data_IF_515374027579
#
_entry.id   IF_515374027579
#
_cell.length_a   1.000
_cell.length_b   1.000
_cell.length_c   1.000
_cell.angle_alpha   90.00
_cell.angle_beta   90.00
_cell.angle_gamma   90.00
#
_symmetry.space_group_name_H-M   'P 1'
#
loop_
_entity.id
_entity.type
_entity.pdbx_description
1 polymer ?
#
# COMPACT_ATOMS: atom_id res chain seq x y z
N UNK A 1 50.90 -4.50 62.87
CA UNK A 1 49.43 -3.47 62.56
C UNK A 1 49.74 -4.06 61.15
N UNK A 2 48.51 -4.69 61.39
CA UNK A 2 47.36 -5.10 60.28
C UNK A 2 45.99 -4.30 59.85
N UNK A 3 46.82 -3.35 58.74
CA UNK A 3 45.66 -2.36 57.98
C UNK A 3 44.74 -3.43 57.21
N UNK A 4 43.35 -3.31 57.39
CA UNK A 4 42.27 -4.54 56.75
C UNK A 4 41.45 -3.45 55.87
N UNK A 5 41.74 -3.21 54.59
CA UNK A 5 40.96 -2.66 53.03
C UNK A 5 39.71 -3.28 53.05
N UNK A 6 38.97 -2.55 53.22
CA UNK A 6 37.61 -3.08 53.27
C UNK A 6 36.93 -2.51 51.60
N UNK A 7 37.05 -3.45 51.11
CA UNK A 7 36.49 -3.22 49.48
C UNK A 7 35.27 -3.26 49.50
N UNK A 8 34.35 -2.18 49.25
CA UNK A 8 32.87 -2.02 48.94
C UNK A 8 32.52 -2.13 47.41
N UNK A 9 32.25 -3.32 47.13
CA UNK A 9 31.09 -3.66 46.17
C UNK A 9 30.12 -3.16 45.42
N UNK A 10 30.15 -1.27 44.88
CA UNK A 10 29.04 -1.58 44.14
C UNK A 10 28.50 -2.42 43.33
N UNK A 11 27.47 -3.13 43.89
CA UNK A 11 26.54 -3.42 42.78
C UNK A 11 25.62 -2.43 41.71
N UNK A 12 26.13 -2.60 40.33
CA UNK A 12 25.48 -1.69 39.56
C UNK A 12 23.82 -2.55 39.23
N UNK A 13 22.96 -2.60 39.83
CA UNK A 13 22.10 -2.69 39.67
C UNK A 13 21.87 -2.38 37.81
N UNK A 14 21.55 -3.39 36.71
CA UNK A 14 21.56 -3.04 34.97
C UNK A 14 19.84 -3.16 35.16
N UNK A 15 19.10 -2.25 34.98
CA UNK A 15 17.69 -2.39 34.55
C UNK A 15 17.65 -3.18 33.15
N UNK A 16 16.90 -4.33 33.50
CA UNK A 16 16.69 -5.72 32.52
C UNK A 16 16.02 -4.25 31.37
N UNK A 17 16.14 -4.41 31.04
CA UNK A 17 14.92 -4.26 29.42
C UNK A 17 14.13 -5.20 29.27
N UNK A 18 12.80 -5.32 30.09
CA UNK A 18 12.07 -6.19 29.91
C UNK A 18 11.43 -6.39 28.42
N UNK A 19 12.11 -7.56 27.87
CA UNK A 19 11.64 -7.74 26.64
C UNK A 19 10.32 -7.13 25.92
N UNK A 20 9.91 -6.43 25.11
CA UNK A 20 8.95 -5.90 24.72
C UNK A 20 7.93 -7.52 24.22
N UNK A 21 6.47 -7.37 24.54
CA UNK A 21 5.68 -8.28 24.37
C UNK A 21 6.06 -8.70 22.99
N UNK A 22 6.27 -9.70 22.55
CA UNK A 22 6.41 -9.94 20.92
C UNK A 22 4.86 -10.36 20.13
N UNK A 23 4.88 -9.63 19.12
CA UNK A 23 3.40 -9.38 18.75
C UNK A 23 2.52 -10.86 18.66
N UNK A 24 1.34 -11.09 19.37
CA UNK A 24 0.76 -12.10 19.38
C UNK A 24 -0.67 -12.23 18.12
N UNK A 25 -0.31 -12.64 16.87
CA UNK A 25 -1.23 -12.62 16.18
C UNK A 25 -2.44 -13.73 16.30
N UNK A 26 -3.20 -12.96 15.99
CA UNK A 26 -4.46 -13.79 16.34
C UNK A 26 -5.16 -14.54 14.72
N UNK A 27 -5.87 -15.11 14.67
CA UNK A 27 -6.67 -15.26 13.23
C UNK A 27 -8.23 -14.78 13.62
N UNK A 28 -8.74 -14.45 12.38
CA UNK A 28 -9.63 -14.19 12.39
C UNK A 28 -11.01 -14.58 12.67
N UNK A 29 -12.52 -14.28 13.84
CA UNK A 29 -13.00 -15.23 14.88
C UNK A 29 -13.78 -14.27 15.11
N UNK A 30 -14.94 -14.71 14.93
CA UNK A 30 -16.33 -13.76 15.28
C UNK A 30 -16.29 -13.05 16.85
N UNK A 31 -15.74 -14.04 17.93
CA UNK A 31 -15.53 -13.91 19.23
C UNK A 31 -14.39 -12.91 19.88
N UNK A 32 -13.42 -12.46 18.95
CA UNK A 32 -12.56 -11.77 18.68
C UNK A 32 -13.58 -10.05 18.88
N UNK A 33 -14.84 -9.79 18.64
CA UNK A 33 -15.51 -8.58 18.93
C UNK A 33 -16.28 -8.50 20.83
N UNK A 34 -16.43 -9.85 20.83
CA UNK A 34 -16.70 -10.26 22.12
C UNK A 34 -15.50 -9.66 23.18
N UNK A 35 -14.43 -10.27 22.65
CA UNK A 35 -13.39 -9.80 23.77
C UNK A 35 -12.84 -8.67 23.51
N UNK A 36 -12.77 -8.15 22.41
CA UNK A 36 -12.89 -6.48 22.26
C UNK A 36 -13.29 -5.67 23.62
N UNK A 37 -14.92 -5.89 23.38
CA UNK A 37 -15.68 -5.60 24.34
C UNK A 37 -15.58 -5.71 25.67
N UNK A 38 -15.13 -7.23 26.27
CA UNK A 38 -14.08 -6.84 27.72
C UNK A 38 -13.20 -6.72 28.32
N UNK A 39 -12.35 -6.38 27.30
CA UNK A 39 -10.83 -6.10 27.15
C UNK A 39 -10.62 -4.35 27.05
N UNK A 40 -11.52 -3.81 26.69
CA UNK A 40 -11.48 -2.68 26.46
C UNK A 40 -10.18 -2.16 25.18
N UNK A 41 -10.38 -3.01 23.88
CA UNK A 41 -9.50 -3.00 23.10
C UNK A 41 -10.37 -2.73 21.76
N UNK A 42 -9.51 -1.94 21.08
CA UNK A 42 -9.46 -2.19 19.44
C UNK A 42 -9.18 -3.18 19.04
N UNK A 43 -9.81 -4.06 17.43
CA UNK A 43 -9.12 -4.79 16.68
C UNK A 43 -8.25 -3.86 15.53
N UNK A 44 -7.04 -4.67 15.59
CA UNK A 44 -6.19 -4.34 14.98
C UNK A 44 -5.73 -5.26 13.65
N UNK A 45 -6.66 -5.02 12.40
CA UNK A 45 -6.71 -6.17 11.55
C UNK A 45 -5.44 -5.27 10.17
N UNK A 46 -4.69 -7.28 9.98
CA UNK A 46 -3.53 -6.50 9.57
C UNK A 46 -3.90 -7.95 8.20
N UNK A 47 -4.51 -7.00 6.80
CA UNK A 47 -4.99 -8.01 5.98
C UNK A 47 -3.30 -8.58 4.80
N UNK A 48 -2.56 -9.57 5.32
CA UNK A 48 -1.57 -9.87 4.41
C UNK A 48 -1.78 -10.77 3.23
N UNK A 49 -0.69 -11.02 2.15
CA UNK A 49 -0.65 -12.25 1.63
C UNK A 49 1.44 -12.77 1.82
N UNK A 50 1.28 -13.72 1.69
CA UNK A 50 2.66 -14.97 1.63
C UNK A 50 3.31 -13.85 0.50
N UNK A 51 2.56 -13.74 -0.99
CA UNK A 51 3.52 -12.98 -1.93
C UNK A 51 3.98 -11.50 -1.74
N UNK A 52 2.96 -10.85 -0.95
CA UNK A 52 3.18 -9.38 -0.79
C UNK A 52 5.02 -8.77 -0.22
N UNK A 53 5.38 -8.59 -0.97
CA UNK A 53 6.75 -7.84 0.13
C UNK A 53 6.44 -7.08 1.46
N UNK A 54 6.37 -5.86 0.74
CA UNK A 54 5.36 -4.82 1.85
C UNK A 54 4.91 -5.30 3.23
N UNK A 55 4.18 -6.41 2.69
CA UNK A 55 3.63 -6.89 4.00
C UNK A 55 4.80 -7.91 5.28
N UNK A 56 5.50 -8.22 4.13
CA UNK A 56 6.55 -9.38 4.59
C UNK A 56 7.61 -8.30 5.75
N UNK A 57 8.26 -6.71 4.87
CA UNK A 57 8.61 -5.67 5.22
C UNK A 57 8.04 -4.76 6.16
N UNK A 58 6.79 -4.72 6.13
CA UNK A 58 5.82 -4.54 7.56
C UNK A 58 6.45 -4.75 8.98
N UNK A 59 6.07 -6.30 8.69
CA UNK A 59 6.27 -7.24 10.13
C UNK A 59 7.11 -7.45 10.13
N UNK A 60 8.74 -7.64 9.50
CA UNK A 60 9.53 -7.33 10.02
C UNK A 60 10.55 -5.83 10.67
N UNK A 61 9.62 -4.70 10.28
CA UNK A 61 10.11 -3.54 10.66
C UNK A 61 8.79 -2.80 11.54
N UNK A 62 8.04 -2.70 10.84
CA UNK A 62 6.83 -1.74 11.93
C UNK A 62 6.46 -2.50 12.97
N UNK A 63 5.94 -3.76 12.88
CA UNK A 63 5.51 -4.77 13.86
C UNK A 63 6.67 -5.41 14.68
N UNK A 64 7.40 -4.87 14.44
CA UNK A 64 8.86 -5.57 15.26
C UNK A 64 9.42 -4.04 16.36
N UNK A 65 8.73 -3.15 16.10
CA UNK A 65 8.82 -2.06 17.22
C UNK A 65 8.87 -1.83 18.51
N UNK A 66 9.52 -1.94 19.34
CA UNK A 66 8.75 -2.56 20.75
C UNK A 66 7.95 -1.46 21.05
N UNK A 67 7.53 0.23 21.05
CA UNK A 67 6.92 0.94 21.16
C UNK A 67 5.41 0.81 20.61
N UNK A 68 5.64 -0.02 19.58
CA UNK A 68 4.47 -0.08 18.66
C UNK A 68 3.91 -1.78 19.37
N UNK A 69 4.47 -2.77 19.68
CA UNK A 69 4.18 -3.72 20.38
C UNK A 69 3.47 -4.04 21.83
N UNK A 70 4.42 -2.86 22.38
CA UNK A 70 3.46 -2.42 23.92
C UNK A 70 2.71 -1.85 23.50
N UNK A 71 2.09 -0.61 22.56
CA UNK A 71 0.39 0.07 22.10
C UNK A 71 -0.34 -1.20 22.12
N UNK A 72 0.01 -1.96 21.06
CA UNK A 72 -0.86 -2.95 20.41
C UNK A 72 -1.39 -3.95 22.18
N UNK A 73 -0.21 -4.34 22.36
CA UNK A 73 -0.51 -4.91 23.79
C UNK A 73 -1.89 -4.59 24.76
N UNK A 74 -1.73 -3.48 24.67
CA UNK A 74 -2.56 -2.72 25.50
C UNK A 74 -3.72 -2.62 25.13
N UNK A 75 -4.08 -1.89 23.63
CA UNK A 75 -4.95 -1.57 23.36
C UNK A 75 -5.58 -2.23 22.31
N UNK A 76 -5.10 -2.93 21.47
CA UNK A 76 -5.64 -3.64 20.47
C UNK A 76 -5.67 -5.45 20.52
N UNK A 77 -6.59 -6.14 20.06
CA UNK A 77 -6.14 -7.27 19.70
C UNK A 77 -5.58 -7.23 17.98
N UNK A 78 -4.24 -7.55 17.97
CA UNK A 78 -3.86 -7.90 16.55
C UNK A 78 -4.25 -9.32 15.85
N UNK A 79 -4.86 -9.08 14.91
CA UNK A 79 -5.31 -10.23 13.94
C UNK A 79 -4.83 -10.27 12.85
N UNK A 80 -4.25 -11.21 12.08
CA UNK A 80 -3.57 -11.56 10.67
C UNK A 80 -4.08 -12.10 9.91
N UNK A 81 -4.69 -11.61 8.99
CA UNK A 81 -5.42 -12.46 7.88
C UNK A 81 -4.63 -12.27 6.18
N UNK A 82 -4.56 -14.06 5.76
CA UNK A 82 -3.96 -14.16 4.70
C UNK A 82 -5.15 -13.68 3.64
N UNK A 83 -5.20 -13.04 2.71
CA UNK A 83 -6.01 -12.35 1.96
C UNK A 83 -6.26 -13.99 1.19
N UNK A 84 -5.20 -14.74 0.74
CA UNK A 84 -6.09 -16.09 0.18
C UNK A 84 -6.57 -16.76 0.51
N UNK A 85 -6.84 -16.55 1.98
CA UNK A 85 -7.35 -17.43 2.90
C UNK A 85 -8.30 -17.45 3.28
N UNK A 86 -8.90 -16.03 2.84
CA UNK A 86 -10.19 -15.27 3.61
C UNK A 86 -11.02 -14.91 2.03
N UNK A 87 -12.08 -15.20 1.43
CA UNK A 87 -12.14 -14.60 0.70
C UNK A 87 -13.09 -13.17 0.52
N UNK A 88 -14.08 -13.14 2.25
CA UNK A 88 -14.98 -12.59 2.45
C UNK A 88 -14.15 -11.49 2.76
N UNK A 89 -13.21 -11.23 3.69
CA UNK A 89 -12.40 -10.29 4.04
C UNK A 89 -11.82 -9.85 3.15
N UNK A 90 -11.01 -10.30 1.90
CA UNK A 90 -10.09 -10.18 0.78
C UNK A 90 -10.89 -9.37 -0.04
N UNK A 91 -12.22 -9.23 -0.67
CA UNK A 91 -12.87 -8.88 -1.42
C UNK A 91 -13.81 -7.02 -0.30
N UNK A 92 -13.72 -7.35 0.73
CA UNK A 92 -14.02 -6.20 1.44
C UNK A 92 -13.00 -5.51 1.73
N UNK A 93 -11.35 -5.90 1.46
CA UNK A 93 -10.55 -4.80 1.71
C UNK A 93 -9.49 -4.82 0.66
N UNK A 94 -9.80 -5.65 -0.58
CA UNK A 94 -8.89 -5.44 -1.86
C UNK A 94 -8.59 -4.29 -2.03
N UNK A 95 -10.11 -3.41 -2.29
CA UNK A 95 -9.65 -1.80 -2.51
C UNK A 95 -8.51 -1.10 -1.61
N UNK A 96 -7.93 -1.79 -0.67
CA UNK A 96 -6.93 -1.52 0.30
C UNK A 96 -5.76 -1.87 0.25
N UNK A 97 -5.49 -2.48 -1.31
CA UNK A 97 -4.16 -3.39 -1.73
C UNK A 97 -3.55 -3.91 -0.21
N UNK A 98 -2.62 -4.60 -0.56
CA UNK A 98 -1.88 -5.27 0.47
C UNK A 98 -0.19 -4.76 0.69
N UNK A 99 -0.04 -4.82 2.35
CA UNK A 99 -0.96 -4.48 3.30
C UNK A 99 -1.97 -3.50 3.25
N UNK A 100 -3.00 -4.35 3.80
CA UNK A 100 -4.40 -3.22 4.26
C UNK A 100 -3.82 -3.72 5.65
N UNK A 101 -3.81 -2.06 6.50
CA UNK A 101 -3.99 -2.16 7.92
C UNK A 101 -5.58 -1.60 8.27
N UNK A 102 -6.48 -2.15 8.94
CA UNK A 102 -7.86 -1.71 9.68
C UNK A 102 -7.39 -1.75 10.99
N UNK A 103 -8.39 -0.37 11.80
CA UNK A 103 -8.47 -0.35 13.33
C UNK A 103 -10.24 -0.60 12.84
N UNK A 104 -10.79 -1.41 13.87
CA UNK A 104 -11.82 -1.35 14.39
C UNK A 104 -12.35 -1.18 15.55
N UNK A 105 -13.69 -0.75 16.04
CA UNK A 105 -14.06 -0.63 17.35
C UNK A 105 -14.44 -2.40 17.73
N UNK A 106 -15.31 -2.37 18.83
CA UNK A 106 -15.42 -3.44 19.58
C UNK A 106 -17.27 -4.06 18.50
N UNK A 107 -17.65 -2.90 18.31
CA UNK A 107 -18.63 -3.36 17.36
C UNK A 107 -18.50 -3.39 15.94
N UNK A 108 -17.33 -3.95 15.16
CA UNK A 108 -17.13 -4.02 13.92
C UNK A 108 -17.18 -2.78 13.25
N UNK A 109 -17.47 -1.34 13.39
CA UNK A 109 -17.15 -0.52 12.74
C UNK A 109 -15.84 0.17 12.51
N UNK A 110 -15.80 0.12 11.49
CA UNK A 110 -13.98 0.83 10.84
C UNK A 110 -13.37 2.25 11.10
N UNK A 111 -12.70 2.36 11.97
CA UNK A 111 -12.22 3.80 12.50
C UNK A 111 -11.46 4.39 11.70
N UNK A 112 -9.96 3.40 11.11
CA UNK A 112 -9.33 3.25 10.12
C UNK A 112 -9.23 2.69 9.35
N UNK A 113 -8.59 2.84 8.07
CA UNK A 113 -8.00 1.53 6.73
C UNK A 113 -6.90 2.71 6.07
N UNK A 114 -5.91 1.94 5.86
CA UNK A 114 -4.73 2.90 5.16
C UNK A 114 -4.34 1.26 4.30
N UNK A 115 -4.11 1.72 2.75
CA UNK A 115 -3.01 0.84 1.80
C UNK A 115 -1.66 1.32 2.09
N UNK A 116 -0.90 -0.10 1.99
CA UNK A 116 0.78 -0.12 1.95
C UNK A 116 1.09 -0.26 2.88
N UNK A 117 2.42 -0.35 2.92
CA UNK A 117 3.52 0.23 4.43
C UNK A 117 3.10 1.41 4.77
N UNK A 118 3.53 0.97 5.98
CA UNK A 118 3.43 2.22 6.92
C UNK A 118 4.70 2.35 7.92
N UNK A 119 5.25 3.02 7.82
CA UNK A 119 6.20 3.07 8.46
C UNK A 119 6.51 2.98 10.21
N UNK A 120 7.51 2.67 10.65
CA UNK A 120 7.26 2.77 12.71
C UNK A 120 6.41 4.27 12.90
N UNK A 121 7.49 5.35 13.11
CA UNK A 121 6.58 6.25 13.24
C UNK A 121 5.63 6.83 13.08
N UNK A 122 5.44 6.95 11.70
CA UNK A 122 4.19 6.98 11.49
C UNK A 122 2.62 6.59 12.22
N UNK A 123 3.52 4.53 12.10
CA UNK A 123 2.33 4.07 13.17
C UNK A 123 1.88 4.27 14.50
N UNK A 124 2.78 4.41 14.94
CA UNK A 124 2.61 5.19 16.12
C UNK A 124 2.23 6.17 16.24
N UNK A 125 2.13 7.15 15.53
CA UNK A 125 1.21 8.68 15.26
C UNK A 125 -0.23 8.26 14.94
N UNK A 126 -0.26 7.34 14.36
CA UNK A 126 -1.78 6.40 13.67
C UNK A 126 -2.59 5.55 14.78
N UNK A 127 -1.81 4.59 15.86
CA UNK A 127 -2.49 4.00 16.71
C UNK A 127 -2.72 4.98 18.04
N UNK A 128 -1.86 6.07 18.34
CA UNK A 128 -1.78 6.94 19.41
C UNK A 128 -3.44 7.76 18.72
N UNK A 129 -3.37 8.51 17.55
CA UNK A 129 -4.75 8.89 17.28
C UNK A 129 -5.91 8.44 17.59
N UNK A 130 -5.96 7.12 17.10
CA UNK A 130 -7.15 5.66 17.01
C UNK A 130 -7.26 5.99 19.05
N UNK A 131 -6.21 5.50 19.44
CA UNK A 131 -6.48 5.41 21.14
C UNK A 131 -7.36 6.84 21.77
N UNK A 132 -6.63 8.17 21.48
CA UNK A 132 -6.96 9.35 22.26
C UNK A 132 -8.49 10.01 21.77
N UNK A 133 -8.78 9.51 20.09
CA UNK A 133 -9.81 9.91 19.52
C UNK A 133 -9.86 8.99 18.48
N UNK A 134 -11.36 8.08 18.34
CA UNK A 134 -11.28 7.44 17.36
C UNK A 134 -12.20 7.92 16.27
N UNK A 135 -13.20 9.39 16.79
CA UNK A 135 -13.53 9.89 15.50
C UNK A 135 -12.29 11.13 14.68
N UNK A 136 -11.34 10.82 15.31
CA UNK A 136 -10.52 12.10 14.33
C UNK A 136 -9.74 11.68 13.30
N UNK A 137 -9.39 10.39 12.69
CA UNK A 137 -9.06 9.54 11.59
C UNK A 137 -10.39 8.72 10.99
N UNK A 138 -11.21 9.29 10.69
CA UNK A 138 -12.51 9.00 9.30
C UNK A 138 -11.71 8.73 8.76
N UNK A 139 -12.22 6.88 8.05
CA UNK A 139 -12.13 5.72 7.43
C UNK A 139 -12.43 6.95 6.43
N UNK A 140 -11.58 6.91 5.09
CA UNK A 140 -11.68 7.69 4.25
C UNK A 140 -13.05 7.42 3.21
N UNK A 141 -14.11 7.57 2.74
CA UNK A 141 -15.16 6.66 2.25
C UNK A 141 -14.75 7.40 0.65
N UNK A 142 -14.30 6.55 -0.50
CA UNK A 142 -14.22 7.04 -1.54
C UNK A 142 -16.07 7.14 -1.94
N UNK A 143 -16.44 8.35 -1.41
CA UNK A 143 -17.65 8.97 -1.52
C UNK A 143 -17.47 10.22 -2.73
N UNK A 144 -17.10 9.01 -4.13
CA UNK A 144 -17.06 9.69 -5.49
C UNK A 144 -18.91 9.57 -5.86
N UNK A 145 -20.03 10.51 -6.29
CA UNK A 145 -21.13 9.88 -6.32
C UNK A 145 -20.99 9.31 -7.84
N UNK A 146 -20.95 8.38 -7.97
CA UNK A 146 -20.86 7.70 -9.40
C UNK A 146 -22.53 8.03 -10.09
N UNK A 147 -22.32 8.78 -11.12
CA UNK A 147 -24.01 8.51 -12.26
C UNK A 147 -23.87 7.32 -12.99
N UNK A 148 -24.75 6.59 -12.40
CA UNK A 148 -24.50 5.46 -13.72
C UNK A 148 -25.10 5.42 -15.15
N UNK A 149 -25.38 6.36 -15.23
CA UNK A 149 -25.71 6.93 -16.91
C UNK A 149 -24.31 7.48 -17.64
N UNK A 150 -23.45 8.43 -16.42
CA UNK A 150 -22.32 8.95 -17.33
C UNK A 150 -21.74 8.16 -18.02
N UNK A 151 -22.09 8.29 -18.98
CA UNK A 151 -21.45 7.50 -20.62
C UNK A 151 -20.36 8.62 -21.38
N UNK A 152 -19.53 9.30 -20.52
CA UNK A 152 -18.46 10.08 -20.75
C UNK A 152 -18.09 11.65 -19.71
N UNK A 153 -16.81 11.91 -19.87
CA UNK A 153 -16.52 12.97 -19.02
C UNK A 153 -17.53 13.86 -19.70
N UNK A 154 -17.86 14.72 -18.57
CA UNK A 154 -18.29 16.02 -19.19
C UNK A 154 -16.62 17.26 -19.68
N UNK A 155 -16.61 18.16 -20.71
CA UNK A 155 -16.00 19.11 -21.20
C UNK A 155 -15.38 19.45 -20.12
N UNK A 156 -15.41 20.23 -18.88
CA UNK A 156 -14.79 20.66 -17.58
C UNK A 156 -13.82 20.02 -16.92
N UNK A 157 -14.86 18.76 -16.70
CA UNK A 157 -14.28 17.59 -16.21
C UNK A 157 -13.03 16.84 -17.17
N UNK A 158 -13.02 16.56 -18.36
CA UNK A 158 -12.21 15.88 -19.24
C UNK A 158 -11.21 16.94 -19.10
N UNK A 159 -11.17 18.14 -19.57
CA UNK A 159 -10.26 19.70 -19.41
C UNK A 159 -9.49 19.32 -18.01
N UNK A 160 -9.61 19.62 -16.98
CA UNK A 160 -9.08 18.83 -15.52
C UNK A 160 -8.40 17.91 -15.68
N UNK A 161 -9.31 16.79 -16.10
CA UNK A 161 -8.23 15.61 -15.94
C UNK A 161 -7.22 15.55 -16.96
N UNK A 162 -6.96 16.11 -17.99
CA UNK A 162 -6.01 16.41 -19.09
C UNK A 162 -5.02 17.53 -18.81
N UNK A 163 -5.21 18.74 -17.70
CA UNK A 163 -4.28 19.38 -16.84
C UNK A 163 -3.89 18.60 -15.68
N UNK A 164 -4.04 17.60 -15.09
CA UNK A 164 -3.56 16.85 -13.74
C UNK A 164 -2.90 16.00 -14.35
N UNK A 165 -3.31 15.07 -15.72
CA UNK A 165 -2.13 14.18 -16.43
C UNK A 165 -1.03 14.71 -16.91
N UNK A 166 -1.25 15.49 -17.55
CA UNK A 166 -0.49 16.49 -17.80
C UNK A 166 0.72 16.79 -17.22
N UNK A 167 0.28 17.41 -15.65
CA UNK A 167 1.27 18.09 -14.68
C UNK A 167 1.79 17.09 -13.87
N UNK A 168 1.28 15.28 -13.89
CA UNK A 168 1.69 14.47 -13.20
C UNK A 168 2.94 13.86 -14.28
N UNK A 169 3.19 14.01 -14.95
CA UNK A 169 3.69 13.13 -16.10
C UNK A 169 5.30 13.70 -15.69
N UNK A 170 6.03 12.37 -16.19
CA UNK A 170 7.29 12.88 -15.91
C UNK A 170 8.25 12.89 -17.37
N UNK A 171 8.40 14.18 -17.96
CA UNK A 171 8.98 14.03 -19.13
C UNK A 171 10.61 13.58 -19.97
N UNK A 172 10.86 13.39 -18.13
CA UNK A 172 12.52 12.93 -18.42
C UNK A 172 12.43 10.92 -18.78
N UNK A 173 11.93 10.51 -18.03
CA UNK A 173 11.63 9.47 -17.92
C UNK A 173 10.62 8.37 -18.30
N UNK A 174 9.45 9.12 -18.46
CA UNK A 174 8.19 8.74 -19.20
C UNK A 174 7.15 7.91 -17.87
N UNK A 175 6.00 7.74 -17.55
CA UNK A 175 5.42 7.51 -16.87
C UNK A 175 4.71 8.82 -15.93
N UNK A 176 3.89 8.31 -14.91
CA UNK A 176 3.58 9.23 -13.69
C UNK A 176 3.66 8.44 -12.43
N UNK A 177 3.48 9.61 -11.36
CA UNK A 177 3.59 9.33 -10.05
C UNK A 177 5.05 10.00 -9.72
N UNK A 178 5.29 10.08 -8.54
CA UNK A 178 6.52 10.50 -7.74
C UNK A 178 7.65 9.52 -6.77
N UNK A 179 6.93 8.56 -6.80
CA UNK A 179 7.84 7.52 -5.95
C UNK A 179 8.01 6.23 -6.42
N UNK A 180 6.72 5.89 -7.07
CA UNK A 180 6.93 4.38 -7.64
C UNK A 180 6.45 4.57 -8.86
N UNK A 181 6.84 3.73 -10.02
CA UNK A 181 6.27 3.78 -11.37
C UNK A 181 5.11 2.48 -11.84
N UNK A 182 4.37 2.77 -11.69
CA UNK A 182 3.23 1.53 -12.38
C UNK A 182 3.04 1.43 -13.96
N UNK A 183 2.73 0.59 -14.34
CA UNK A 183 1.96 0.98 -15.98
C UNK A 183 0.27 0.91 -15.41
N UNK A 184 -0.14 1.91 -15.73
CA UNK A 184 -1.74 2.60 -16.00
C UNK A 184 -1.53 2.44 -17.00
N UNK A 185 -2.08 0.77 -17.42
CA UNK A 185 -2.59 0.55 -18.63
C UNK A 185 -3.98 1.24 -19.64
N UNK A 186 -4.84 1.53 -18.45
CA UNK A 186 -6.15 2.18 -19.05
C UNK A 186 -5.49 3.54 -19.25
N UNK A 187 -4.68 4.42 -18.45
CA UNK A 187 -4.26 5.80 -19.46
C UNK A 187 -3.42 5.75 -20.58
N UNK A 188 -2.56 4.91 -20.26
CA UNK A 188 -2.27 4.17 -21.65
C UNK A 188 -2.74 4.28 -23.10
N UNK A 189 -3.91 3.60 -22.59
CA UNK A 189 -4.71 3.25 -23.65
C UNK A 189 -5.58 4.52 -24.47
N UNK A 190 -6.25 5.14 -23.20
CA UNK A 190 -6.82 6.53 -23.16
C UNK A 190 -5.81 7.38 -24.23
N UNK A 191 -4.23 7.70 -23.93
CA UNK A 191 -3.16 8.29 -24.50
C UNK A 191 -3.16 8.24 -25.94
N UNK A 192 -3.37 6.93 -26.15
CA UNK A 192 -3.57 6.07 -27.64
C UNK A 192 -4.36 6.84 -28.39
N UNK A 193 -5.70 6.76 -27.74
CA UNK A 193 -6.67 6.79 -28.14
C UNK A 193 -7.04 8.57 -28.45
N UNK A 194 -6.75 9.36 -27.62
CA UNK A 194 -6.57 10.62 -27.53
C UNK A 194 -5.59 11.45 -28.61
N UNK A 195 -4.76 10.43 -28.65
CA UNK A 195 -3.40 10.92 -29.54
C UNK A 195 -4.17 10.38 -31.00
N UNK A 196 -5.06 9.59 -31.80
CA UNK A 196 -5.56 9.52 -32.79
C UNK A 196 -6.14 10.51 -33.50
N UNK A 197 -5.50 10.70 -34.57
CA UNK A 197 -5.77 12.40 -35.58
C UNK A 197 -7.23 12.79 -35.78
N UNK A 198 -8.14 12.40 -34.80
CA UNK A 198 -8.97 12.49 -35.34
C UNK A 198 -9.85 13.68 -34.16
N UNK A 199 -9.79 14.06 -33.34
CA UNK A 199 -9.72 15.06 -32.70
C UNK A 199 -9.21 16.57 -32.89
N UNK A 200 -10.02 17.25 -33.25
CA UNK A 200 -10.05 18.65 -33.97
C UNK A 200 -9.47 19.49 -32.63
N UNK A 201 -9.15 18.86 -31.36
CA UNK A 201 -8.70 20.00 -30.19
C UNK A 201 -7.67 18.98 -29.32
N UNK A 202 -7.19 17.87 -29.78
CA UNK A 202 -5.99 16.90 -29.08
C UNK A 202 -5.20 17.67 -29.62
N UNK A 203 -3.82 18.10 -29.01
CA UNK A 203 -2.43 17.85 -29.28
C UNK A 203 -1.92 16.61 -29.70
N UNK A 204 -2.22 15.84 -30.69
CA UNK A 204 -2.16 14.17 -30.84
C UNK A 204 -0.75 14.03 -30.69
N UNK A 205 -0.01 14.45 -31.23
CA UNK A 205 1.75 14.15 -30.66
C UNK A 205 2.04 13.96 -29.48
N UNK A 206 1.59 14.97 -28.56
CA UNK A 206 2.24 15.06 -27.04
C UNK A 206 1.53 13.74 -26.36
N UNK A 207 0.21 13.68 -27.04
CA UNK A 207 -0.09 12.35 -25.80
C UNK A 207 0.62 11.48 -26.21
N UNK A 208 0.33 10.86 -27.75
CA UNK A 208 1.24 9.37 -28.26
C UNK A 208 3.01 9.63 -27.95
N UNK A 209 3.48 10.65 -27.82
CA UNK A 209 4.59 10.54 -27.62
C UNK A 209 4.83 10.52 -26.04
N UNK A 210 3.86 10.77 -24.95
CA UNK A 210 3.81 10.17 -23.85
C UNK A 210 3.26 8.82 -23.63
N UNK A 211 2.71 8.42 -24.13
CA UNK A 211 2.06 6.81 -24.01
C UNK A 211 3.75 5.89 -24.40
N UNK A 212 4.07 6.32 -25.57
CA UNK A 212 5.79 5.86 -26.23
C UNK A 212 6.50 5.34 -25.22
N UNK A 213 6.78 7.13 -24.70
CA UNK A 213 7.78 7.04 -24.03
C UNK A 213 7.87 6.85 -22.35
N UNK A 214 6.55 6.43 -22.15
CA UNK A 214 5.99 5.32 -20.82
C UNK A 214 6.40 4.13 -20.87
N UNK A 215 5.91 3.44 -22.44
CA UNK A 215 5.96 1.91 -22.50
C UNK A 215 7.23 1.60 -23.36
N UNK A 216 8.57 2.62 -23.65
CA UNK A 216 9.67 2.23 -24.05
C UNK A 216 10.33 2.16 -22.34
N UNK A 217 9.63 2.66 -21.24
CA UNK A 217 10.22 2.55 -19.78
C UNK A 217 10.25 1.34 -19.83
N UNK A 218 8.79 1.14 -19.61
CA UNK A 218 7.90 -0.34 -19.11
C UNK A 218 8.08 -1.37 -19.46
N UNK A 219 9.03 -1.32 -20.32
CA UNK A 219 9.43 -2.67 -20.95
C UNK A 219 10.53 -2.90 -20.15
N UNK A 220 11.02 -2.31 -18.75
CA UNK A 220 12.14 -2.97 -17.92
C UNK A 220 11.65 -3.34 -17.35
N UNK A 221 10.25 -3.98 -16.89
CA UNK A 221 9.86 -4.49 -16.17
C UNK A 221 9.09 -5.81 -16.79
N UNK A 222 9.56 -6.28 -17.74
CA UNK A 222 9.23 -7.23 -18.49
C UNK A 222 10.07 -8.14 -17.78
N UNK A 223 9.77 -9.38 -17.59
CA UNK A 223 10.56 -10.53 -17.21
C UNK A 223 11.56 -11.37 -17.82
N UNK A 224 13.15 -11.28 -17.98
CA UNK A 224 13.59 -12.09 -18.90
C UNK A 224 14.11 -13.22 -19.09
N UNK A 225 13.38 -13.75 -18.01
CA UNK A 225 13.83 -15.42 -17.67
C UNK A 225 12.39 -16.11 -17.77
N UNK A 226 11.57 -15.58 -17.24
CA UNK A 226 10.56 -16.57 -17.17
C UNK A 226 9.21 -15.79 -18.43
N UNK A 227 9.32 -14.44 -18.79
CA UNK A 227 8.33 -13.58 -19.26
C UNK A 227 7.33 -13.37 -18.29
N UNK A 228 6.62 -13.05 -18.88
CA UNK A 228 5.83 -11.75 -17.80
C UNK A 228 5.75 -9.91 -17.37
N UNK A 229 5.05 -9.72 -16.61
CA UNK A 229 5.29 -8.28 -16.36
C UNK A 229 5.68 -7.95 -14.99
N UNK A 230 6.77 -7.66 -14.17
CA UNK A 230 6.64 -7.29 -12.82
C UNK A 230 5.55 -5.96 -12.31
N UNK A 231 4.96 -5.64 -11.54
CA UNK A 231 3.94 -4.93 -11.06
C UNK A 231 4.26 -3.22 -11.27
N UNK A 232 5.27 -2.75 -10.54
CA UNK A 232 6.08 -1.59 -11.14
C UNK A 232 7.12 -1.41 -10.90
N UNK A 233 7.96 -0.37 -10.80
CA UNK A 233 9.69 -0.34 -10.41
C UNK A 233 9.64 0.54 -9.43
N UNK A 234 10.58 0.41 -8.42
CA UNK A 234 10.75 1.48 -7.26
C UNK A 234 11.42 2.53 -7.30
N UNK A 235 12.08 2.53 -8.86
CA UNK A 235 13.09 4.09 -9.18
C UNK A 235 11.81 4.55 -10.16
N UNK A 236 12.35 6.08 -10.81
CA UNK A 236 11.37 6.33 -11.41
C UNK A 236 11.53 6.30 -12.49
N UNK A 237 12.85 5.87 -13.16
CA UNK A 237 13.68 5.62 -14.23
C UNK A 237 13.37 4.34 -14.77
N UNK A 238 12.74 3.17 -14.22
CA UNK A 238 12.29 2.29 -14.58
C UNK A 238 13.10 1.01 -14.04
N UNK A 239 14.31 1.02 -13.69
CA UNK A 239 15.73 0.73 -13.54
C UNK A 239 15.47 -0.45 -12.36
N UNK A 240 14.36 -0.44 -11.87
CA UNK A 240 14.17 -1.10 -10.23
C UNK A 240 12.72 -1.86 -10.38
N UNK A 241 12.99 -3.48 -10.63
CA UNK A 241 11.76 -3.99 -11.09
C UNK A 241 11.55 -4.39 -9.65
N UNK A 242 10.32 -4.40 -9.12
CA UNK A 242 9.61 -4.61 -7.85
C UNK A 242 9.35 -6.54 -8.13
N UNK A 243 9.87 -7.67 -7.66
CA UNK A 243 9.56 -8.57 -8.86
C UNK A 243 8.37 -9.89 -8.31
N UNK A 244 7.36 -9.19 -7.80
CA UNK A 244 5.84 -9.68 -7.93
C UNK A 244 5.29 -9.67 -9.17
N UNK A 245 4.68 -10.70 -9.56
CA UNK A 245 3.56 -10.83 -10.54
C UNK A 245 2.71 -11.08 -10.25
N UNK A 246 1.14 -10.30 -10.75
CA UNK A 246 -0.13 -10.46 -10.13
C UNK A 246 -1.00 -10.70 -11.50
N UNK A 247 -1.79 -11.78 -11.60
CA UNK A 247 -2.83 -12.46 -13.10
C UNK A 247 -3.31 -10.78 -13.36
N UNK A 248 -4.09 -10.09 -12.28
CA UNK A 248 -4.99 -8.73 -12.71
C UNK A 248 -3.50 -8.10 -13.88
N UNK A 249 -2.49 -7.90 -13.29
CA UNK A 249 -1.50 -7.13 -14.33
C UNK A 249 -1.36 -7.25 -15.31
N UNK A 250 -0.35 -9.03 -15.26
CA UNK A 250 -0.89 -9.77 -16.44
C UNK A 250 -2.10 -9.64 -17.58
N UNK A 251 -3.32 -9.70 -17.42
CA UNK A 251 -4.04 -9.49 -18.26
C UNK A 251 -4.41 -8.24 -18.33
N UNK A 252 -4.21 -7.24 -17.88
CA UNK A 252 -4.53 -5.51 -18.04
C UNK A 252 -3.37 -5.55 -19.09
N UNK A 253 -2.41 -5.96 -19.19
CA UNK A 253 -1.10 -5.17 -19.83
C UNK A 253 -0.76 -6.57 -20.96
N UNK A 254 -1.28 -7.41 -21.20
CA UNK A 254 -1.43 -8.55 -22.68
C UNK A 254 -1.66 -7.58 -23.67
N UNK A 255 -2.56 -6.46 -23.95
CA UNK A 255 -3.13 -6.24 -24.91
C UNK A 255 -1.69 -4.96 -24.95
N UNK A 256 -1.42 -4.28 -24.10
CA UNK A 256 -0.51 -2.90 -24.88
C UNK A 256 0.88 -3.99 -24.91
N UNK A 257 1.15 -4.70 -24.65
CA UNK A 257 2.36 -5.50 -25.18
C UNK A 257 2.04 -5.97 -25.99
N UNK A 258 1.51 -6.84 -26.59
CA UNK A 258 0.99 -7.37 -28.29
C UNK A 258 0.86 -6.36 -28.88
N UNK A 259 0.94 -5.15 -28.82
CA UNK A 259 0.92 -4.15 -30.13
C UNK A 259 2.54 -3.33 -30.12
N UNK A 260 3.32 -3.84 -29.54
CA UNK A 260 4.69 -3.08 -29.19
C UNK A 260 5.18 -4.04 -30.32
N UNK A 261 6.27 -3.49 -31.41
CA UNK A 261 7.66 -4.02 -32.36
C UNK A 261 8.56 -4.73 -31.46
N UNK A 262 8.56 -6.29 -31.85
CA UNK A 262 9.34 -7.01 -31.82
C UNK A 262 11.05 -6.47 -32.52
N UNK A 263 11.50 -5.78 -31.88
CA UNK A 263 12.75 -5.53 -31.98
C UNK A 263 13.73 -6.56 -31.65
N UNK A 264 13.65 -7.99 -32.42
CA UNK A 264 14.97 -8.71 -32.14
C UNK A 264 15.74 -7.93 -33.08
#
# INVERSE_FOLDING_TARGET
MRRLLTVFLLLVAGAAHADAPSLSWQKWDPALFDRAAREDKYILLHMAAVWCHWCHVMERTTYRDPAIQQRIAEKFIAVRVDQDADPALSYRYENWGWPATIMLDKDGNEIFKRRGYIPPDLFAKLLTAVIDDPSALPSYTLGVAVDPNAVALSDPRRARTEALLKQSYDTAHGGFGDTHRFVHGDTLEWLLERGRALQRNAEPASWRAMAARTLAGARRLIDPVWGGMYQYSDKLDWSGPHYEKLLNIQRRHAGLLAGLPDRR
#
